data_IF_577680132511
#
_entry.id   IF_577680132511
#
_cell.length_a   1.000
_cell.length_b   1.000
_cell.length_c   1.000
_cell.angle_alpha   90.00
_cell.angle_beta   90.00
_cell.angle_gamma   90.00
#
_symmetry.space_group_name_H-M   'P 1'
#
loop_
_entity.id
_entity.type
_entity.pdbx_description
1 polymer ?
#
# COMPACT_ATOMS: atom_id res chain seq x y z
N UNK A 1 -7.05 -46.91 38.54
CA UNK A 1 -7.56 -45.55 37.89
C UNK A 1 -6.63 -45.36 36.59
N UNK A 2 -5.88 -46.06 36.08
CA UNK A 2 -4.80 -45.56 35.38
C UNK A 2 -5.50 -46.52 33.59
N UNK A 3 -6.22 -47.64 33.34
CA UNK A 3 -6.32 -48.31 32.71
C UNK A 3 -7.72 -47.61 32.17
N UNK A 4 -8.28 -46.86 32.47
CA UNK A 4 -9.59 -46.51 31.42
C UNK A 4 -9.86 -45.26 30.25
N UNK A 5 -8.57 -44.20 30.97
CA UNK A 5 -8.32 -42.98 29.64
C UNK A 5 -7.51 -43.37 28.86
N UNK A 6 -6.68 -44.77 28.47
CA UNK A 6 -6.74 -44.96 27.72
C UNK A 6 -7.39 -45.62 26.37
N UNK A 7 -7.90 -45.91 26.67
CA UNK A 7 -9.11 -46.50 25.55
C UNK A 7 -10.18 -45.54 24.63
N UNK A 8 -10.53 -44.19 25.77
CA UNK A 8 -10.83 -43.26 25.60
C UNK A 8 -10.29 -42.23 24.30
N UNK A 9 -8.97 -42.03 24.41
CA UNK A 9 -7.67 -41.22 23.63
C UNK A 9 -8.14 -42.40 22.09
N UNK A 10 -8.24 -43.58 22.10
CA UNK A 10 -8.31 -43.97 20.69
C UNK A 10 -9.60 -44.53 19.89
N UNK A 11 -10.45 -44.54 20.79
CA UNK A 11 -11.96 -44.19 19.78
C UNK A 11 -12.40 -42.75 19.54
N UNK A 12 -11.18 -41.40 20.01
CA UNK A 12 -11.97 -40.39 19.40
C UNK A 12 -10.63 -40.21 18.09
N UNK A 13 -9.58 -40.60 18.40
CA UNK A 13 -8.64 -40.74 17.01
C UNK A 13 -9.59 -41.16 15.87
N UNK A 14 -10.32 -42.51 16.07
CA UNK A 14 -10.46 -43.52 15.30
C UNK A 14 -12.12 -42.77 14.73
N UNK A 15 -12.50 -41.68 15.44
CA UNK A 15 -13.73 -41.17 14.80
C UNK A 15 -13.58 -40.18 13.82
N UNK A 16 -12.35 -39.25 14.25
CA UNK A 16 -11.98 -38.76 13.35
C UNK A 16 -11.12 -38.70 11.99
N UNK A 17 -10.72 -40.07 11.89
CA UNK A 17 -10.66 -40.74 10.78
C UNK A 17 -11.28 -40.91 9.34
N UNK A 18 -12.61 -41.34 10.15
CA UNK A 18 -13.44 -42.13 9.41
C UNK A 18 -13.97 -41.14 8.68
N UNK A 19 -14.49 -39.65 9.12
CA UNK A 19 -15.21 -38.91 8.85
C UNK A 19 -14.63 -37.56 7.67
N UNK A 20 -13.17 -37.97 7.34
CA UNK A 20 -12.23 -37.35 6.54
C UNK A 20 -11.76 -38.11 5.07
N UNK A 21 -12.49 -39.04 4.85
CA UNK A 21 -12.96 -39.86 4.02
C UNK A 21 -14.15 -39.63 3.21
N UNK A 22 -15.73 -39.14 3.93
CA UNK A 22 -16.70 -38.69 2.73
C UNK A 22 -17.23 -37.61 2.23
N UNK A 23 -15.77 -36.92 2.48
CA UNK A 23 -16.21 -35.61 2.30
C UNK A 23 -15.87 -34.77 0.21
N UNK A 24 -15.33 -35.92 -0.52
CA UNK A 24 -14.98 -36.46 -1.27
C UNK A 24 -16.10 -36.96 -2.42
N UNK A 25 -17.02 -37.70 -1.56
CA UNK A 25 -18.04 -38.24 -2.48
C UNK A 25 -19.13 -37.67 -2.49
N UNK A 26 -19.85 -36.48 -1.76
CA UNK A 26 -20.71 -35.54 -1.29
C UNK A 26 -20.30 -34.63 -3.03
N UNK A 27 -19.08 -34.19 -3.40
CA UNK A 27 -18.68 -32.88 -3.94
C UNK A 27 -19.28 -33.52 -5.44
N UNK A 28 -18.38 -34.92 -6.29
CA UNK A 28 -18.80 -35.74 -7.44
C UNK A 28 -20.38 -36.11 -7.57
N UNK A 29 -21.63 -36.21 -6.52
CA UNK A 29 -22.43 -35.89 -6.61
C UNK A 29 -23.17 -34.92 -7.03
N UNK A 30 -22.89 -33.94 -6.19
CA UNK A 30 -23.16 -32.27 -6.72
C UNK A 30 -23.20 -31.96 -8.13
N UNK A 31 -21.70 -32.33 -8.28
CA UNK A 31 -21.46 -32.11 -9.75
C UNK A 31 -22.24 -32.86 -10.93
N UNK A 32 -22.77 -34.05 -10.54
CA UNK A 32 -22.75 -35.19 -12.08
C UNK A 32 -24.13 -34.64 -12.03
N UNK A 33 -25.18 -33.77 -11.34
CA UNK A 33 -26.52 -33.07 -11.44
C UNK A 33 -26.41 -32.39 -11.97
N UNK A 34 -25.48 -31.39 -12.58
CA UNK A 34 -25.50 -30.14 -13.51
C UNK A 34 -24.92 -29.95 -14.90
N UNK A 35 -25.02 -31.93 -15.54
CA UNK A 35 -24.11 -31.47 -16.79
C UNK A 35 -24.98 -32.66 -17.36
N UNK A 36 -26.34 -33.01 -16.76
CA UNK A 36 -26.73 -34.02 -17.43
C UNK A 36 -28.73 -33.39 -17.56
N UNK A 37 -28.42 -32.65 -18.74
CA UNK A 37 -30.05 -32.62 -19.40
C UNK A 37 -29.48 -31.07 -20.37
N UNK A 38 -29.87 -31.33 -21.39
CA UNK A 38 -30.73 -31.98 -22.32
C UNK A 38 -29.85 -32.09 -23.52
N UNK A 39 -29.97 -32.96 -24.57
CA UNK A 39 -30.07 -33.21 -26.44
C UNK A 39 -31.46 -32.92 -26.54
N UNK A 40 -31.56 -32.65 -27.90
CA UNK A 40 -32.03 -32.90 -28.99
C UNK A 40 -33.65 -31.86 -28.82
N UNK A 41 -34.05 -31.45 -29.90
CA UNK A 41 -34.03 -31.43 -31.50
C UNK A 41 -34.52 -29.90 -32.27
N UNK A 42 -34.29 -29.98 -33.31
CA UNK A 42 -34.74 -29.18 -34.52
C UNK A 42 -35.82 -28.69 -34.59
N UNK A 43 -36.27 -27.35 -35.43
CA UNK A 43 -37.14 -26.77 -36.18
C UNK A 43 -37.27 -25.12 -36.06
N UNK A 44 -37.22 -25.13 -37.14
CA UNK A 44 -37.50 -24.18 -38.93
C UNK A 44 -37.81 -22.90 -38.04
N UNK A 45 -37.43 -21.84 -38.91
CA UNK A 45 -37.91 -20.31 -39.10
C UNK A 45 -39.24 -19.37 -38.76
N UNK A 46 -38.71 -18.80 -38.08
CA UNK A 46 -39.44 -17.22 -38.01
C UNK A 46 -38.77 -15.85 -37.81
N UNK A 47 -38.80 -15.61 -39.39
CA UNK A 47 -38.66 -13.80 -39.52
C UNK A 47 -39.59 -13.39 -38.74
N UNK A 48 -38.83 -12.29 -37.83
CA UNK A 48 -39.45 -10.66 -36.98
C UNK A 48 -38.14 -10.01 -36.59
N UNK A 49 -37.76 -9.00 -37.07
CA UNK A 49 -37.35 -7.90 -37.21
C UNK A 49 -37.92 -7.06 -35.46
N UNK A 50 -36.83 -7.23 -34.28
CA UNK A 50 -36.56 -6.63 -33.29
C UNK A 50 -35.14 -5.89 -33.41
N UNK A 51 -35.12 -4.82 -33.64
CA UNK A 51 -34.15 -4.08 -33.60
C UNK A 51 -34.68 -3.53 -32.07
N UNK A 52 -33.30 -4.08 -31.17
CA UNK A 52 -33.02 -3.23 -29.55
C UNK A 52 -32.15 -2.19 -30.06
N UNK A 53 -32.20 -1.02 -29.56
CA UNK A 53 -31.12 0.20 -29.69
C UNK A 53 -29.80 -0.32 -29.39
N UNK A 54 -28.82 -0.12 -30.08
CA UNK A 54 -27.84 -0.54 -29.36
C UNK A 54 -27.31 0.56 -28.73
N UNK A 55 -27.24 0.68 -27.52
CA UNK A 55 -25.81 1.80 -26.88
C UNK A 55 -24.59 1.11 -27.64
N UNK A 56 -23.94 2.33 -27.36
CA UNK A 56 -22.88 2.03 -27.38
C UNK A 56 -21.78 1.94 -26.56
N UNK A 57 -20.93 0.63 -26.58
CA UNK A 57 -20.82 0.33 -25.33
C UNK A 57 -19.09 -0.27 -26.13
N UNK A 58 -18.36 1.08 -26.44
CA UNK A 58 -17.23 1.10 -26.86
C UNK A 58 -16.17 0.11 -26.03
N UNK A 59 -16.08 -0.60 -25.67
CA UNK A 59 -14.97 -2.11 -24.80
C UNK A 59 -14.30 -2.05 -25.76
N UNK A 60 -12.83 -1.79 -26.09
CA UNK A 60 -12.22 -1.95 -26.77
C UNK A 60 -11.18 -3.47 -26.25
N UNK A 61 -11.39 -3.89 -27.10
CA UNK A 61 -11.21 -5.43 -27.17
C UNK A 61 -9.09 -5.19 -27.25
N UNK A 62 -8.49 -5.68 -26.14
CA UNK A 62 -7.58 -5.63 -25.98
C UNK A 62 -6.72 -6.92 -26.36
N UNK A 63 -6.37 -7.23 -27.36
CA UNK A 63 -5.41 -8.54 -28.11
C UNK A 63 -4.10 -8.08 -27.34
N UNK A 64 -3.57 -9.39 -26.46
CA UNK A 64 -2.36 -9.55 -26.30
C UNK A 64 -1.15 -10.50 -27.32
N UNK A 65 -0.40 -10.50 -28.16
CA UNK A 65 0.20 -11.22 -28.70
C UNK A 65 1.46 -11.45 -27.64
N UNK A 66 1.00 -12.91 -27.36
CA UNK A 66 1.94 -13.42 -26.46
C UNK A 66 2.63 -14.39 -27.50
N UNK A 67 3.65 -14.48 -28.24
CA UNK A 67 4.62 -15.42 -29.07
C UNK A 67 3.59 -15.74 -30.00
N UNK A 68 4.35 -16.26 -31.50
CA UNK A 68 3.91 -16.76 -32.33
C UNK A 68 2.41 -17.46 -32.40
N UNK A 69 1.87 -17.96 -31.62
CA UNK A 69 0.63 -18.76 -31.72
C UNK A 69 -0.45 -18.40 -30.87
N UNK A 70 -0.23 -17.87 -29.96
CA UNK A 70 -1.60 -17.91 -29.60
C UNK A 70 -2.07 -16.15 -29.30
N UNK A 71 -3.26 -15.66 -29.93
CA UNK A 71 -4.02 -14.27 -29.91
C UNK A 71 -5.27 -14.75 -28.87
N UNK A 72 -4.91 -14.09 -27.68
CA UNK A 72 -6.15 -13.95 -26.42
C UNK A 72 -6.49 -12.95 -26.83
N UNK A 73 -8.35 -12.89 -27.47
CA UNK A 73 -8.95 -11.76 -27.25
C UNK A 73 -9.56 -11.72 -25.70
N UNK A 74 -9.79 -10.76 -24.80
CA UNK A 74 -10.44 -11.08 -23.43
C UNK A 74 -11.18 -9.78 -23.76
N UNK A 75 -12.28 -10.29 -23.44
CA UNK A 75 -13.50 -9.60 -23.53
C UNK A 75 -13.69 -8.15 -22.33
N UNK A 76 -13.89 -7.20 -22.44
CA UNK A 76 -13.43 -6.13 -21.55
C UNK A 76 -13.73 -5.65 -20.33
N UNK A 77 -14.98 -6.45 -19.91
CA UNK A 77 -15.71 -6.66 -18.62
C UNK A 77 -14.81 -7.59 -17.55
N UNK A 78 -14.95 -9.05 -17.75
CA UNK A 78 -13.90 -9.49 -16.99
C UNK A 78 -12.47 -9.28 -16.89
N UNK A 79 -11.64 -8.71 -17.77
CA UNK A 79 -10.23 -8.55 -18.28
C UNK A 79 -9.82 -7.12 -17.58
N UNK A 80 -10.25 -6.45 -17.22
CA UNK A 80 -9.82 -5.44 -16.67
C UNK A 80 -8.96 -6.30 -14.99
N UNK A 81 -9.82 -6.58 -13.96
CA UNK A 81 -9.19 -7.03 -13.11
C UNK A 81 -8.27 -8.04 -12.82
N UNK A 82 -8.30 -8.87 -14.24
CA UNK A 82 -6.46 -9.90 -14.39
C UNK A 82 -5.79 -9.27 -14.55
N UNK A 83 -5.80 -7.98 -15.65
CA UNK A 83 -4.57 -7.65 -16.47
C UNK A 83 -4.18 -6.35 -15.22
N UNK A 84 -5.62 -6.07 -14.55
CA UNK A 84 -4.65 -4.76 -13.18
C UNK A 84 -3.36 -5.98 -12.22
N UNK A 85 -4.16 -7.08 -12.01
CA UNK A 85 -3.83 -7.62 -11.14
C UNK A 85 -2.09 -8.85 -11.38
N UNK A 86 -2.29 -8.78 -13.07
CA UNK A 86 -0.92 -9.26 -13.58
C UNK A 86 -0.08 -7.87 -13.85
N UNK A 87 -0.17 -7.06 -13.59
CA UNK A 87 0.72 -5.83 -13.45
C UNK A 87 1.33 -5.47 -12.35
N UNK A 88 0.36 -5.81 -11.55
CA UNK A 88 0.23 -5.76 -9.78
C UNK A 88 1.44 -6.97 -9.42
N UNK A 89 1.34 -8.06 -9.82
CA UNK A 89 2.09 -9.02 -9.86
C UNK A 89 3.41 -8.77 -10.31
N UNK A 90 3.69 -8.24 -11.26
CA UNK A 90 4.58 -8.02 -11.90
C UNK A 90 5.57 -6.92 -10.92
N UNK A 91 5.07 -6.02 -10.13
CA UNK A 91 5.53 -4.95 -9.68
C UNK A 91 5.76 -5.57 -8.05
N UNK A 92 5.12 -6.49 -7.52
CA UNK A 92 4.82 -6.91 -6.17
C UNK A 92 6.36 -7.73 -6.33
N UNK A 93 6.74 -7.60 -4.48
CA UNK A 93 8.18 -8.63 -3.95
C UNK A 93 7.63 -8.93 -2.93
N UNK A 94 7.95 -10.23 -2.44
CA UNK A 94 7.89 -10.65 -1.11
C UNK A 94 9.37 -10.09 -0.28
N UNK A 95 9.76 -9.94 0.87
CA UNK A 95 10.19 -9.62 1.49
C UNK A 95 10.89 -10.51 3.13
N UNK A 96 11.81 -11.11 3.03
CA UNK A 96 12.27 -11.69 4.23
C UNK A 96 13.46 -11.07 4.97
N UNK A 97 13.37 -10.29 6.19
CA UNK A 97 14.25 -9.60 7.16
C UNK A 97 14.63 -10.91 8.28
N UNK A 98 15.65 -10.87 8.65
CA UNK A 98 16.56 -11.55 9.76
C UNK A 98 17.19 -10.87 10.40
N UNK A 99 17.06 -11.26 11.50
CA UNK A 99 17.38 -10.08 12.84
C UNK A 99 18.27 -10.74 14.10
N UNK A 100 19.46 -10.78 14.22
CA UNK A 100 19.92 -10.90 15.77
C UNK A 100 19.17 -10.35 16.68
N UNK A 101 18.95 -11.33 17.61
CA UNK A 101 18.50 -10.99 18.85
C UNK A 101 18.98 -11.58 20.46
N UNK A 102 19.68 -10.45 21.17
CA UNK A 102 19.86 -10.91 22.63
C UNK A 102 19.20 -11.50 23.44
N UNK A 103 19.37 -12.73 23.99
CA UNK A 103 18.26 -12.89 24.95
C UNK A 103 19.44 -13.66 26.34
N UNK A 104 18.66 -12.41 27.44
CA UNK A 104 19.21 -13.30 28.85
C UNK A 104 18.69 -14.01 29.12
N UNK A 105 19.08 -15.50 29.92
CA UNK A 105 18.48 -16.46 30.70
C UNK A 105 19.60 -16.81 31.95
N UNK A 106 18.51 -16.93 33.22
CA UNK A 106 19.03 -16.65 34.25
C UNK A 106 19.26 -15.53 34.89
N UNK A 107 19.09 -15.32 36.27
CA UNK A 107 19.02 -14.53 37.01
C UNK A 107 20.61 -14.16 37.61
N UNK A 108 20.65 -12.67 37.91
CA UNK A 108 21.88 -12.02 38.47
C UNK A 108 23.03 -12.24 38.03
N UNK A 109 24.57 -12.50 38.60
CA UNK A 109 25.69 -12.40 38.04
C UNK A 109 25.63 -13.66 37.02
N UNK A 110 24.68 -14.44 37.24
CA UNK A 110 24.85 -16.45 36.35
C UNK A 110 24.01 -16.11 35.05
N UNK A 111 23.57 -15.09 34.59
CA UNK A 111 22.89 -14.57 33.46
C UNK A 111 23.83 -14.77 32.21
N UNK A 112 23.07 -15.42 31.19
CA UNK A 112 23.99 -16.49 30.23
C UNK A 112 22.75 -15.16 29.02
N UNK A 113 24.02 -14.70 28.17
CA UNK A 113 23.32 -13.73 27.31
C UNK A 113 23.30 -14.81 25.87
N UNK A 114 21.92 -15.14 25.51
CA UNK A 114 22.45 -15.74 23.66
C UNK A 114 22.05 -15.07 22.50
N UNK A 115 22.46 -15.42 21.66
CA UNK A 115 21.70 -14.83 20.46
C UNK A 115 21.61 -15.59 19.87
N UNK A 116 20.12 -15.37 19.40
CA UNK A 116 19.25 -16.01 18.30
C UNK A 116 18.61 -15.44 17.33
N UNK A 117 18.50 -15.93 16.22
CA UNK A 117 17.67 -15.49 14.83
C UNK A 117 16.11 -15.19 15.26
N UNK A 118 15.86 -14.00 14.87
CA UNK A 118 14.36 -13.79 13.94
C UNK A 118 14.25 -13.64 13.23
N UNK A 119 12.75 -13.66 12.68
CA UNK A 119 12.48 -13.42 11.12
C UNK A 119 11.11 -12.41 10.54
N UNK A 120 11.00 -11.39 10.02
CA UNK A 120 10.01 -10.50 9.88
C UNK A 120 10.05 -11.26 8.19
N UNK A 121 8.60 -11.49 8.01
CA UNK A 121 8.04 -11.24 6.77
C UNK A 121 7.25 -10.45 6.12
N UNK A 122 7.05 -9.82 5.01
CA UNK A 122 6.42 -9.41 4.15
C UNK A 122 6.60 -9.11 2.93
N UNK A 123 5.63 -7.72 2.17
CA UNK A 123 5.73 -7.54 0.89
C UNK A 123 6.68 -6.09 0.51
N UNK A 124 6.58 -5.60 -0.82
CA UNK A 124 7.04 -4.75 -1.31
C UNK A 124 6.37 -4.72 -2.47
N UNK A 125 6.93 -3.56 -3.16
CA UNK A 125 6.41 -2.83 -4.67
C UNK A 125 7.57 -2.36 -4.56
N UNK A 126 8.18 -2.71 -6.14
CA UNK A 126 9.46 -2.07 -7.03
C UNK A 126 8.45 -0.68 -7.30
N UNK A 127 9.35 0.63 -6.58
CA UNK A 127 9.32 1.93 -7.31
C UNK A 127 9.84 2.24 -8.20
N UNK A 128 11.52 1.77 -8.71
CA UNK A 128 11.87 2.22 -9.48
C UNK A 128 12.48 1.33 -10.19
N UNK A 129 13.20 0.96 -11.23
CA UNK A 129 13.70 -0.38 -11.47
C UNK A 129 14.64 0.19 -12.92
N UNK A 130 15.55 -0.38 -12.82
CA UNK A 130 16.75 0.38 -14.09
C UNK A 130 16.62 -1.42 -14.92
N UNK A 131 16.41 -1.78 -15.51
CA UNK A 131 16.50 -3.46 -16.54
C UNK A 131 17.88 -3.57 -16.92
N UNK A 132 18.88 -2.51 -17.00
CA UNK A 132 20.01 -2.41 -17.92
C UNK A 132 21.05 -2.51 -17.01
N UNK A 133 20.82 -2.31 -15.39
CA UNK A 133 22.09 -2.74 -14.22
C UNK A 133 21.27 -3.49 -13.98
N UNK A 134 19.80 -3.59 -13.58
CA UNK A 134 19.23 -4.71 -12.52
C UNK A 134 19.12 -3.99 -11.06
N UNK A 135 19.20 -2.73 -11.33
CA UNK A 135 18.77 -2.06 -9.91
C UNK A 135 17.19 -2.03 -9.38
N UNK A 136 16.92 -1.34 -8.52
CA UNK A 136 15.66 -1.61 -7.94
C UNK A 136 15.71 -0.69 -6.64
N UNK A 137 14.86 0.46 -6.64
CA UNK A 137 14.44 1.00 -4.89
C UNK A 137 13.14 0.40 -5.13
N UNK A 138 12.55 -0.12 -3.60
CA UNK A 138 11.54 -1.01 -3.20
C UNK A 138 10.93 -0.18 -1.99
N UNK A 139 9.60 -0.41 -2.05
CA UNK A 139 8.78 0.32 -1.02
C UNK A 139 7.92 -0.72 -0.42
N UNK A 140 8.66 -0.35 1.13
CA UNK A 140 7.54 -1.20 2.08
C UNK A 140 7.31 -0.64 3.15
N UNK A 141 6.27 -1.94 4.20
CA UNK A 141 6.19 -1.16 5.67
C UNK A 141 7.72 -0.92 6.52
N UNK A 142 7.78 -0.04 7.44
CA UNK A 142 8.90 0.06 8.34
C UNK A 142 9.21 -1.08 9.31
N UNK A 143 7.79 -1.32 9.72
CA UNK A 143 7.78 -2.78 10.72
C UNK A 143 8.08 -4.00 10.28
N UNK A 144 7.97 -3.85 8.43
CA UNK A 144 8.58 -4.93 7.53
C UNK A 144 10.27 -5.46 8.11
N UNK A 145 10.60 -4.41 8.19
CA UNK A 145 12.04 -4.23 8.10
C UNK A 145 12.72 -3.48 9.44
N UNK A 146 11.69 -3.62 10.37
CA UNK A 146 12.64 -3.17 11.80
C UNK A 146 12.37 -4.08 13.06
N UNK A 147 13.07 -4.57 13.92
CA UNK A 147 12.05 -5.09 15.14
C UNK A 147 12.30 -4.62 16.47
N UNK A 148 11.82 -4.04 17.50
CA UNK A 148 12.40 -3.13 18.42
C UNK A 148 13.66 -4.15 19.36
N UNK A 149 13.51 -5.22 19.27
CA UNK A 149 14.24 -6.43 20.12
C UNK A 149 15.79 -6.90 19.26
N UNK A 150 16.43 -6.55 18.08
CA UNK A 150 17.19 -6.21 17.33
C UNK A 150 18.45 -5.92 18.11
N UNK A 151 19.45 -6.87 17.57
CA UNK A 151 20.72 -6.17 18.35
C UNK A 151 21.76 -5.22 17.30
N UNK A 152 21.16 -5.10 16.51
CA UNK A 152 21.51 -3.90 15.98
C UNK A 152 21.15 -2.29 16.21
N UNK A 153 22.17 -1.48 15.70
CA UNK A 153 21.75 -0.29 16.72
C UNK A 153 20.86 0.84 16.03
N UNK A 154 20.90 0.54 15.06
CA UNK A 154 18.87 1.06 14.52
C UNK A 154 17.85 0.42 15.07
N UNK A 155 18.15 -0.98 14.91
CA UNK A 155 17.05 -2.00 15.18
C UNK A 155 16.22 -2.35 13.69
N UNK A 156 17.10 -2.36 12.37
CA UNK A 156 16.46 -2.59 10.96
C UNK A 156 17.54 -3.75 10.95
N UNK A 157 16.73 -4.57 10.02
CA UNK A 157 17.87 -6.04 9.34
C UNK A 157 18.77 -5.47 8.38
N UNK A 158 19.91 -5.92 8.95
CA UNK A 158 21.00 -6.31 8.18
C UNK A 158 20.82 -7.62 7.21
N UNK A 159 19.97 -8.29 7.04
CA UNK A 159 19.99 -9.56 5.86
C UNK A 159 18.42 -8.90 5.33
N UNK A 160 18.54 -8.43 4.58
CA UNK A 160 17.51 -8.35 3.64
C UNK A 160 17.23 -9.53 2.55
N UNK A 161 16.37 -9.71 2.49
CA UNK A 161 15.92 -10.69 0.72
C UNK A 161 14.49 -10.19 0.34
N UNK A 162 14.86 -10.00 -0.98
CA UNK A 162 13.91 -9.72 -1.97
C UNK A 162 13.72 -10.95 -3.02
N UNK A 163 12.10 -11.07 -3.31
CA UNK A 163 12.07 -12.26 -4.00
C UNK A 163 11.01 -12.01 -5.08
N UNK A 164 11.14 -12.50 -6.04
CA UNK A 164 9.87 -11.89 -7.21
C UNK A 164 8.75 -13.10 -7.70
N UNK A 165 8.01 -12.25 -8.16
CA UNK A 165 6.84 -13.15 -8.07
C UNK A 165 6.69 -14.38 -8.78
N UNK A 166 6.46 -15.63 -8.29
CA UNK A 166 6.89 -17.16 -8.80
C UNK A 166 8.54 -17.59 -8.31
N UNK A 167 9.59 -16.83 -7.99
CA UNK A 167 10.58 -17.15 -7.37
C UNK A 167 10.94 -17.05 -5.76
N UNK A 168 9.91 -17.45 -4.73
CA UNK A 168 10.25 -17.16 -4.08
C UNK A 168 10.80 -18.54 -3.00
N UNK A 169 11.95 -18.74 -3.89
CA UNK A 169 12.94 -20.21 -3.15
C UNK A 169 13.97 -19.18 -2.35
N UNK A 170 14.98 -19.94 -1.99
CA UNK A 170 15.70 -19.56 -1.45
C UNK A 170 17.41 -19.18 -2.58
N UNK A 171 17.31 -20.06 -3.23
CA UNK A 171 17.90 -19.91 -4.34
C UNK A 171 17.91 -18.58 -5.24
N UNK A 172 16.63 -18.35 -5.35
CA UNK A 172 16.08 -16.68 -5.87
C UNK A 172 16.38 -15.82 -4.89
N UNK A 173 17.24 -15.66 -3.81
CA UNK A 173 17.20 -14.58 -2.95
C UNK A 173 17.86 -13.03 -3.36
N UNK A 174 17.22 -12.12 -3.70
CA UNK A 174 17.98 -10.90 -3.79
C UNK A 174 18.16 -10.17 -3.01
N UNK A 175 19.42 -9.52 -2.62
CA UNK A 175 20.11 -9.26 -1.70
C UNK A 175 19.52 -7.76 -1.53
N UNK A 176 19.18 -6.99 -0.71
CA UNK A 176 18.45 -5.70 -0.42
C UNK A 176 19.32 -5.25 0.71
N UNK A 177 19.44 -3.44 0.62
CA UNK A 177 19.57 -2.85 1.41
C UNK A 177 18.70 -1.66 2.09
N UNK A 178 18.43 -1.42 3.36
CA UNK A 178 18.16 -0.26 3.79
C UNK A 178 18.26 1.04 3.70
N UNK A 179 17.69 1.86 2.69
CA UNK A 179 18.06 3.28 2.00
C UNK A 179 17.39 4.25 3.44
N UNK A 180 16.54 4.13 3.87
CA UNK A 180 15.88 5.03 5.38
C UNK A 180 14.57 4.37 4.98
N UNK A 181 13.79 5.27 5.67
CA UNK A 181 12.14 4.97 6.25
C UNK A 181 11.66 5.93 7.45
N UNK A 182 10.45 5.41 8.06
CA UNK A 182 9.66 6.65 8.54
C UNK A 182 8.85 5.60 9.72
N UNK A 183 8.85 5.55 10.71
CA UNK A 183 8.43 4.80 12.32
C UNK A 183 6.84 5.58 12.28
N UNK A 184 6.82 6.51 11.75
CA UNK A 184 5.38 7.92 11.82
C UNK A 184 4.48 7.40 10.50
N UNK A 185 5.26 7.36 9.73
CA UNK A 185 4.44 6.93 8.18
C UNK A 185 4.37 5.28 8.12
N UNK A 186 5.61 4.40 8.66
CA UNK A 186 5.23 2.75 8.62
C UNK A 186 5.87 2.70 7.02
N UNK A 187 6.82 3.84 6.81
CA UNK A 187 7.31 3.52 5.23
C UNK A 187 8.50 3.15 5.58
N UNK A 188 9.56 2.14 4.29
CA UNK A 188 10.50 2.08 4.30
C UNK A 188 10.71 1.70 2.57
N UNK A 189 12.08 2.62 2.52
CA UNK A 189 12.72 2.39 0.94
C UNK A 189 13.97 1.19 1.09
N UNK A 190 14.01 0.30 0.05
CA UNK A 190 15.34 -0.64 -0.39
C UNK A 190 15.77 -0.05 -1.27
N UNK A 191 16.69 -1.02 -1.34
CA UNK A 191 17.85 -0.69 -2.68
C UNK A 191 18.18 -1.94 -3.36
N UNK A 192 18.28 -2.52 -4.41
CA UNK A 192 19.07 -3.57 -4.93
C UNK A 192 19.94 -3.18 -6.17
N UNK A 193 20.63 -3.84 -6.32
CA UNK A 193 22.30 -3.25 -7.20
C UNK A 193 22.32 -4.77 -7.78
N UNK A 194 22.86 -4.33 -9.24
CA UNK A 194 23.41 -5.09 -9.71
C UNK A 194 22.84 -6.64 -9.88
N UNK A 195 21.55 -6.56 -9.81
CA UNK A 195 20.77 -7.94 -9.94
C UNK A 195 20.33 -9.02 -11.09
N UNK A 196 20.80 -9.92 -11.87
CA UNK A 196 21.07 -10.20 -12.76
C UNK A 196 19.37 -10.83 -13.16
N UNK A 197 19.03 -11.40 -11.97
CA UNK A 197 17.25 -11.98 -11.60
C UNK A 197 16.34 -10.58 -11.96
N UNK A 198 16.66 -9.53 -11.58
CA UNK A 198 16.01 -8.54 -12.03
C UNK A 198 16.08 -8.10 -13.68
N UNK A 199 16.82 -7.43 -14.03
CA UNK A 199 17.66 -7.20 -15.24
C UNK A 199 16.72 -8.76 -16.45
N UNK A 200 16.80 -9.60 -16.18
CA UNK A 200 16.56 -10.61 -17.29
C UNK A 200 14.75 -10.74 -16.58
N UNK A 201 14.27 -10.82 -15.79
CA UNK A 201 12.91 -11.36 -15.50
C UNK A 201 11.80 -10.79 -15.89
N UNK A 202 10.42 -10.58 -16.39
CA UNK A 202 8.72 -9.37 -16.37
C UNK A 202 9.08 -8.72 -15.42
N UNK A 203 9.74 -8.56 -13.89
CA UNK A 203 9.45 -7.58 -13.18
C UNK A 203 9.44 -6.24 -13.69
N UNK A 204 8.42 -5.29 -12.81
CA UNK A 204 8.57 -4.07 -13.74
C UNK A 204 8.03 -3.19 -12.67
N UNK A 205 8.28 -1.36 -12.77
CA UNK A 205 8.12 -0.63 -11.83
C UNK A 205 6.51 -0.46 -11.94
N UNK A 206 5.57 -0.29 -9.95
CA UNK A 206 4.15 0.55 -10.35
C UNK A 206 4.18 1.54 -10.68
N UNK A 207 3.21 1.80 -11.88
CA UNK A 207 2.60 3.23 -12.11
C UNK A 207 1.54 3.34 -11.01
N UNK A 208 2.03 4.56 -10.58
CA UNK A 208 1.26 5.25 -9.69
C UNK A 208 0.10 5.97 -9.87
N UNK A 209 -1.20 5.63 -8.99
CA UNK A 209 -2.74 6.59 -9.49
C UNK A 209 -2.09 7.83 -8.42
N UNK A 210 -3.01 8.85 -8.76
CA UNK A 210 -3.30 10.00 -8.05
C UNK A 210 -4.45 9.73 -6.50
N UNK A 211 -3.86 9.48 -5.40
CA UNK A 211 -4.91 8.70 -4.38
C UNK A 211 -5.77 9.66 -3.87
N UNK A 212 -5.88 11.01 -4.45
CA UNK A 212 -7.03 11.91 -4.60
C UNK A 212 -8.44 11.78 -5.03
N UNK A 213 -8.05 11.01 -6.63
CA UNK A 213 -8.97 10.50 -6.72
C UNK A 213 -9.50 9.41 -6.54
N UNK A 214 -9.57 8.79 -5.71
CA UNK A 214 -10.08 7.75 -5.31
C UNK A 214 -11.07 7.77 -4.88
N UNK A 215 -12.46 7.06 -4.92
CA UNK A 215 -13.67 7.25 -4.08
C UNK A 215 -14.31 5.65 -3.58
N UNK A 216 -14.82 6.01 -2.54
CA UNK A 216 -15.70 4.63 -2.02
C UNK A 216 -16.34 3.94 -2.90
N UNK A 217 -15.87 2.85 -2.86
CA UNK A 217 -16.21 1.56 -3.53
C UNK A 217 -15.57 1.67 -4.84
N UNK A 218 -14.65 1.93 -5.25
CA UNK A 218 -13.41 1.71 -6.23
C UNK A 218 -13.48 0.64 -6.01
N UNK A 219 -12.92 -0.30 -6.62
CA UNK A 219 -12.11 -1.43 -7.18
C UNK A 219 -10.61 -1.50 -6.33
N UNK A 220 -10.25 -2.10 -5.49
CA UNK A 220 -8.89 -2.19 -4.81
C UNK A 220 -8.62 -3.75 -4.39
N UNK A 221 -7.22 -3.75 -5.66
CA UNK A 221 -6.97 -5.28 -5.40
C UNK A 221 -5.11 -5.11 -4.64
N UNK A 222 -5.57 -6.01 -3.81
CA UNK A 222 -4.26 -6.05 -2.66
C UNK A 222 -3.11 -7.30 -3.43
N UNK A 223 -1.71 -6.72 -3.41
CA UNK A 223 -1.07 -7.85 -4.04
C UNK A 223 0.13 -8.10 -2.85
N UNK A 224 0.09 -9.18 -2.28
CA UNK A 224 1.11 -9.27 -1.07
C UNK A 224 1.62 -10.69 -0.96
N UNK A 225 2.42 -11.32 -0.14
CA UNK A 225 2.87 -12.73 0.52
C UNK A 225 2.15 -12.57 1.85
N UNK A 226 0.81 -13.53 2.24
CA UNK A 226 0.20 -13.41 2.94
C UNK A 226 0.62 -14.53 3.90
N UNK A 227 1.13 -14.81 4.92
CA UNK A 227 1.50 -15.96 5.87
C UNK A 227 2.96 -16.53 5.05
N UNK A 228 3.89 -15.67 4.47
CA UNK A 228 5.21 -15.99 4.08
C UNK A 228 4.82 -17.11 3.08
N UNK A 229 3.41 -17.54 2.05
CA UNK A 229 2.92 -19.01 1.79
C UNK A 229 2.86 -18.21 -0.24
N UNK A 230 3.75 -17.32 -0.51
CA UNK A 230 3.70 -16.89 -1.86
C UNK A 230 2.81 -15.90 -2.18
N UNK A 231 3.87 -14.98 -3.15
CA UNK A 231 2.95 -14.08 -3.54
C UNK A 231 1.66 -14.16 -3.89
N UNK A 232 0.18 -13.45 -3.63
CA UNK A 232 -1.19 -13.70 -3.96
C UNK A 232 -1.81 -12.40 -4.45
N UNK A 233 -3.11 -12.35 -4.93
CA UNK A 233 -3.94 -11.02 -5.29
C UNK A 233 -5.24 -11.72 -4.38
N UNK A 234 -5.63 -10.49 -3.97
CA UNK A 234 -7.45 -10.57 -3.16
C UNK A 234 -8.00 -9.40 -3.71
N UNK A 235 -9.14 -9.42 -3.94
CA UNK A 235 -10.00 -8.56 -4.60
C UNK A 235 -11.05 -7.62 -3.52
N UNK A 236 -11.08 -6.61 -3.37
CA UNK A 236 -12.47 -6.10 -2.43
C UNK A 236 -12.57 -4.48 -3.07
N UNK A 237 -13.17 -3.38 -2.00
CA UNK A 237 -12.85 -2.04 -2.52
C UNK A 237 -12.60 -1.46 -1.36
N UNK A 238 -12.23 0.02 -1.93
CA UNK A 238 -12.21 1.43 -0.85
C UNK A 238 -13.45 1.47 -0.31
N UNK A 239 -13.70 1.02 0.92
CA UNK A 239 -14.88 1.59 1.75
C UNK A 239 -14.60 3.30 2.22
N UNK A 240 -13.69 3.52 2.59
CA UNK A 240 -13.17 5.40 3.08
C UNK A 240 -12.07 5.70 2.57
N UNK A 241 -11.47 6.47 1.84
CA UNK A 241 -10.75 7.07 0.74
C UNK A 241 -9.89 7.94 1.76
N UNK A 242 -10.67 8.58 2.94
CA UNK A 242 -9.56 9.13 3.69
C UNK A 242 -9.67 9.02 5.34
N UNK A 243 -9.17 8.22 6.22
CA UNK A 243 -9.36 8.54 7.70
C UNK A 243 -8.26 8.60 8.59
N UNK A 244 -7.96 8.97 9.69
CA UNK A 244 -6.83 9.09 10.74
C UNK A 244 -7.13 8.10 11.59
N UNK A 245 -6.02 7.43 11.67
CA UNK A 245 -6.31 5.87 12.63
C UNK A 245 -4.76 6.30 13.86
N UNK A 246 -5.10 6.11 14.71
CA UNK A 246 -4.41 6.46 16.21
C UNK A 246 -3.81 4.99 16.68
N UNK A 247 -2.62 4.08 16.23
CA UNK A 247 -2.23 3.17 16.44
C UNK A 247 -0.75 3.22 17.53
N UNK A 248 -0.34 2.26 18.17
CA UNK A 248 1.00 1.65 18.34
C UNK A 248 2.02 1.67 17.48
N UNK A 249 3.06 2.41 17.53
CA UNK A 249 4.48 2.57 16.10
C UNK A 249 5.24 1.25 16.52
N UNK A 250 5.85 1.09 15.62
CA UNK A 250 6.70 -0.12 15.39
C UNK A 250 8.07 -0.51 16.47
N UNK A 251 7.86 0.15 17.34
CA UNK A 251 8.88 0.34 18.49
C UNK A 251 7.54 -0.09 19.88
N UNK A 252 6.69 -0.41 19.43
CA UNK A 252 5.73 -1.20 20.37
C UNK A 252 5.41 0.00 21.63
N UNK A 253 5.84 1.33 21.76
CA UNK A 253 5.70 2.05 23.06
C UNK A 253 4.98 2.99 22.28
N UNK A 254 5.77 4.01 21.18
CA UNK A 254 5.01 5.29 20.76
C UNK A 254 3.78 5.00 19.94
N UNK A 255 3.07 6.07 19.93
CA UNK A 255 1.87 6.67 19.61
C UNK A 255 2.21 6.83 18.12
N UNK A 256 1.87 6.76 17.06
CA UNK A 256 1.48 7.27 16.08
C UNK A 256 0.20 7.41 14.88
N UNK A 257 -0.33 8.66 14.65
CA UNK A 257 -1.50 8.83 13.64
C UNK A 257 -1.05 8.96 12.29
N UNK A 258 -1.78 7.75 11.56
CA UNK A 258 -1.80 8.01 10.44
C UNK A 258 -2.74 8.23 9.18
N UNK A 259 -2.58 8.77 8.00
CA UNK A 259 -4.00 8.57 7.38
C UNK A 259 -3.75 7.86 6.70
N UNK A 260 -5.12 6.83 6.30
CA UNK A 260 -5.08 6.08 5.36
C UNK A 260 -6.21 5.50 4.95
N UNK A 261 -6.49 4.90 3.75
CA UNK A 261 -7.63 4.29 3.38
C UNK A 261 -8.35 3.33 3.66
N UNK A 262 -9.59 3.08 4.20
CA UNK A 262 -10.49 2.17 4.74
C UNK A 262 -10.63 1.13 3.73
N UNK A 263 -10.20 -0.51 3.52
CA UNK A 263 -10.77 -1.16 2.45
C UNK A 263 -11.10 -2.25 3.25
N UNK A 264 -12.17 -3.16 2.04
CA UNK A 264 -12.43 -4.40 2.61
C UNK A 264 -12.10 -5.53 1.79
N UNK A 265 -10.50 -5.10 1.23
CA UNK A 265 -9.91 -6.48 0.27
C UNK A 265 -9.69 -7.30 1.53
N UNK A 266 -9.31 -8.75 1.50
CA UNK A 266 -9.08 -9.64 2.29
C UNK A 266 -7.59 -9.03 2.42
N UNK A 267 -7.16 -8.70 3.71
CA UNK A 267 -5.71 -8.27 4.18
C UNK A 267 -5.05 -9.47 5.46
N UNK A 268 -4.01 -10.03 5.51
CA UNK A 268 -3.62 -10.58 6.68
C UNK A 268 -1.68 -10.15 6.73
N UNK A 269 -1.37 -10.47 8.19
CA UNK A 269 -0.05 -10.48 8.19
C UNK A 269 1.00 -11.05 6.92
N UNK A 270 2.01 -10.29 6.23
CA UNK A 270 2.46 -10.75 5.26
C UNK A 270 2.02 -9.68 4.07
N UNK A 271 0.80 -9.31 4.07
CA UNK A 271 0.45 -8.61 3.12
C UNK A 271 1.00 -6.97 3.20
N UNK A 272 1.54 -7.17 4.76
CA UNK A 272 2.15 -5.59 4.90
C UNK A 272 3.15 -5.02 3.90
N UNK A 273 3.10 -4.13 3.30
CA UNK A 273 4.14 -3.42 2.57
C UNK A 273 4.12 -3.75 0.92
N UNK A 274 3.02 -4.61 0.79
CA UNK A 274 2.31 -4.68 -0.26
C UNK A 274 1.68 -3.90 -1.17
N UNK A 275 1.23 -3.88 -2.64
CA UNK A 275 0.72 -3.31 -3.69
C UNK A 275 -0.92 -3.25 -3.49
N UNK A 276 -1.99 -2.26 -2.94
CA UNK A 276 -3.19 -2.04 -3.71
C UNK A 276 -3.76 -1.22 -4.55
N UNK A 277 -3.88 -1.71 -5.65
CA UNK A 277 -3.76 -1.64 -7.42
C UNK A 277 -5.30 -1.15 -7.60
N UNK A 278 -5.80 -0.06 -8.40
CA UNK A 278 -7.47 -0.02 -8.88
C UNK A 278 -6.95 -1.14 -10.43
N UNK A 279 -8.13 -1.01 -10.84
CA UNK A 279 -8.68 -1.75 -11.89
C UNK A 279 -7.56 -1.31 -12.93
N UNK A 280 -7.30 -0.10 -13.40
CA UNK A 280 -6.17 -0.03 -14.42
C UNK A 280 -4.96 -0.49 -14.05
N UNK A 281 -4.57 -1.16 -12.82
CA UNK A 281 -3.34 -1.78 -12.38
C UNK A 281 -1.97 -1.26 -11.43
N UNK A 282 -3.04 0.19 -11.69
CA UNK A 282 -1.75 1.31 -10.72
C UNK A 282 -1.97 0.89 -9.73
N UNK A 283 -1.29 1.76 -8.64
CA UNK A 283 -1.01 2.29 -7.25
C UNK A 283 -1.72 3.02 -6.77
N UNK A 284 -2.71 2.95 -6.01
CA UNK A 284 -3.41 3.77 -5.06
C UNK A 284 -3.20 3.95 -3.83
N UNK A 285 -2.18 2.68 -3.16
CA UNK A 285 -1.75 2.58 -1.69
C UNK A 285 -0.98 1.13 -1.45
N UNK A 286 -0.51 1.60 -0.55
CA UNK A 286 0.79 0.14 0.27
C UNK A 286 -0.32 -0.44 1.57
N UNK A 287 -0.54 -1.89 1.57
CA UNK A 287 -1.07 -1.90 2.31
C UNK A 287 -0.31 -2.48 3.84
N UNK A 288 -0.98 -1.93 4.69
CA UNK A 288 -1.16 -1.71 6.13
C UNK A 288 -1.72 -2.85 6.96
N UNK A 289 -1.27 -3.95 6.93
CA UNK A 289 -1.92 -4.97 7.91
C UNK A 289 -1.16 -5.27 9.12
N UNK A 290 -0.43 -4.76 9.93
CA UNK A 290 -0.75 -4.05 11.45
C UNK A 290 -1.82 -3.76 11.52
N UNK A 291 -2.94 -3.17 10.99
CA UNK A 291 -4.20 -2.33 11.88
C UNK A 291 -5.40 -4.21 11.76
N UNK A 292 -4.94 -5.21 10.94
CA UNK A 292 -5.99 -5.84 11.15
C UNK A 292 -6.31 -6.39 12.41
N UNK A 293 -7.69 -6.24 12.55
CA UNK A 293 -7.97 -6.32 14.38
C UNK A 293 -8.47 -7.69 14.13
N UNK A 294 -8.17 -8.72 14.84
CA UNK A 294 -8.84 -9.83 15.48
C UNK A 294 -10.42 -10.20 15.77
N UNK A 295 -10.69 -8.73 15.95
CA UNK A 295 -12.01 -8.60 16.06
C UNK A 295 -12.99 -8.11 15.39
N UNK A 296 -12.64 -7.43 14.72
CA UNK A 296 -13.28 -6.82 13.47
C UNK A 296 -13.12 -7.32 12.22
N UNK A 297 -13.75 -8.01 11.54
CA UNK A 297 -13.39 -8.92 10.23
C UNK A 297 -13.91 -7.63 9.09
N UNK A 298 -13.09 -7.78 7.87
CA UNK A 298 -13.07 -6.92 6.49
C UNK A 298 -12.64 -5.90 7.04
N UNK A 299 -11.91 -5.51 7.75
CA UNK A 299 -11.44 -4.30 7.63
C UNK A 299 -10.21 -4.29 7.28
N UNK A 300 -9.39 -3.52 6.43
CA UNK A 300 -7.97 -3.36 5.96
C UNK A 300 -8.07 -1.93 5.84
N UNK A 301 -6.30 -1.79 6.01
CA UNK A 301 -6.30 -0.36 5.66
C UNK A 301 -5.06 -0.27 4.81
N UNK A 302 -5.20 1.09 3.98
CA UNK A 302 -3.95 0.97 3.28
C UNK A 302 -3.32 2.54 3.38
N UNK A 303 -1.99 3.02 2.89
CA UNK A 303 -1.41 3.80 2.90
C UNK A 303 -1.43 4.66 1.79
N UNK A 304 -2.37 5.85 1.48
CA UNK A 304 -2.70 6.41 0.36
C UNK A 304 -1.55 6.56 -0.64
N UNK A 305 -0.99 6.18 -1.99
CA UNK A 305 -0.35 6.18 -3.44
C UNK A 305 0.61 7.47 -2.98
N UNK A 306 -0.30 8.73 -2.76
CA UNK A 306 0.33 9.95 -2.89
C UNK A 306 1.39 10.27 -1.92
N UNK A 307 1.25 10.33 -0.67
CA UNK A 307 1.72 9.85 0.70
C UNK A 307 3.16 8.71 0.23
N UNK A 308 2.71 7.91 -0.11
CA UNK A 308 3.92 6.78 -0.28
C UNK A 308 4.91 7.37 -1.39
N UNK A 309 4.90 8.15 -1.95
CA UNK A 309 5.19 8.74 -3.43
C UNK A 309 6.09 9.75 -2.89
N UNK A 310 5.58 10.35 -2.02
CA UNK A 310 6.41 11.99 -1.29
C UNK A 310 7.25 11.33 -0.50
N UNK A 311 6.92 10.61 0.80
CA UNK A 311 7.86 9.69 1.57
C UNK A 311 9.32 9.11 0.73
N UNK A 312 8.39 8.40 -0.34
CA UNK A 312 9.96 7.68 -0.92
C UNK A 312 10.99 8.61 -1.95
N UNK A 313 10.41 9.55 -1.98
CA UNK A 313 11.11 10.89 -2.60
C UNK A 313 11.62 11.53 -1.50
N UNK A 314 11.39 11.74 -0.57
CA UNK A 314 11.92 12.40 0.57
C UNK A 314 12.70 11.29 1.43
N UNK A 315 12.68 10.42 1.60
CA UNK A 315 13.90 9.21 2.00
C UNK A 315 14.61 9.60 0.66
N UNK A 316 14.94 9.24 -0.21
CA UNK A 316 15.67 9.39 -1.32
C UNK A 316 16.41 10.36 -1.74
N UNK A 317 15.77 11.92 -1.03
CA UNK A 317 16.63 12.97 -0.80
C UNK A 317 17.81 13.21 0.01
N UNK A 318 16.87 12.67 0.97
CA UNK A 318 17.87 13.09 2.64
C UNK A 318 18.81 11.82 2.59
N UNK A 319 18.65 10.64 2.70
CA UNK A 319 19.28 9.78 3.19
C UNK A 319 20.25 9.16 2.60
N UNK A 320 21.35 9.39 2.88
CA UNK A 320 22.82 8.24 2.54
C UNK A 320 23.03 7.20 3.14
N UNK A 321 21.51 6.32 4.20
CA UNK A 321 21.82 5.37 4.37
C UNK A 321 22.58 5.21 6.18
N UNK A 322 22.69 6.13 6.49
CA UNK A 322 23.43 6.65 7.73
C UNK A 322 23.11 6.98 8.74
N UNK A 323 21.77 7.55 8.94
CA UNK A 323 20.75 8.25 9.45
C UNK A 323 19.51 7.29 9.98
N UNK A 324 19.44 7.71 11.30
CA UNK A 324 18.13 7.27 11.88
C UNK A 324 16.77 7.69 11.31
N UNK A 325 16.27 8.60 10.86
CA UNK A 325 15.22 9.19 10.68
C UNK A 325 14.95 9.69 9.29
N UNK A 326 14.41 9.58 8.29
CA UNK A 326 15.04 9.63 7.07
C UNK A 326 13.99 10.53 6.31
N UNK A 327 12.74 10.87 6.91
CA UNK A 327 11.67 11.87 6.46
C UNK A 327 11.84 13.29 6.84
N UNK A 328 12.00 14.18 6.34
CA UNK A 328 11.82 15.73 6.83
C UNK A 328 10.64 16.70 6.35
N UNK A 329 10.67 17.79 7.03
CA UNK A 329 9.67 18.61 6.48
C UNK A 329 10.23 19.77 6.81
N UNK A 330 9.83 20.76 5.86
CA UNK A 330 10.36 22.68 5.73
C UNK A 330 8.62 22.74 6.23
N UNK A 331 8.91 23.41 7.95
CA UNK A 331 7.53 24.04 8.55
C UNK A 331 7.20 25.29 7.81
N UNK A 332 5.84 25.66 7.83
CA UNK A 332 5.58 27.05 7.27
C UNK A 332 5.49 27.49 8.22
N UNK A 333 4.83 26.82 9.73
CA UNK A 333 4.55 27.70 10.71
C UNK A 333 3.43 28.28 10.96
N UNK A 334 2.05 27.69 10.13
CA UNK A 334 0.95 27.62 10.32
C UNK A 334 -0.16 26.14 10.83
N UNK A 335 -1.69 26.92 11.12
CA UNK A 335 -2.19 25.99 12.00
C UNK A 335 -3.43 26.21 11.29
N UNK A 336 -3.96 24.74 10.49
CA UNK A 336 -5.08 25.00 10.02
C UNK A 336 -5.84 24.41 10.29
N UNK A 337 -7.30 24.75 9.44
CA UNK A 337 -8.60 24.50 10.24
C UNK A 337 -9.55 24.13 9.18
N UNK A 338 -10.63 23.46 9.65
CA UNK A 338 -11.95 23.25 8.31
C UNK A 338 -12.75 24.48 8.74
N UNK A 339 -12.92 25.71 7.43
CA UNK A 339 -14.04 26.31 7.85
C UNK A 339 -15.65 26.09 7.40
N UNK A 340 -15.76 24.95 6.55
CA UNK A 340 -16.77 24.29 5.72
C UNK A 340 -16.57 22.76 5.40
N UNK A 341 -17.40 21.83 5.42
CA UNK A 341 -17.07 20.33 4.24
C UNK A 341 -18.38 20.23 3.74
N UNK A 342 -18.19 19.62 2.84
CA UNK A 342 -19.30 19.30 2.29
C UNK A 342 -19.18 18.20 1.50
N UNK A 343 -20.25 17.00 1.07
CA UNK A 343 -19.85 16.24 -0.57
C UNK A 343 -20.18 17.10 -1.21
N UNK A 344 -19.52 17.00 -2.61
CA UNK A 344 -19.58 17.80 -3.83
C UNK A 344 -19.82 16.65 -5.07
N UNK A 345 -20.75 16.39 -5.78
CA UNK A 345 -20.61 15.49 -6.93
C UNK A 345 -19.77 15.74 -7.64
N UNK A 346 -19.38 15.10 -8.37
CA UNK A 346 -18.32 15.48 -9.80
C UNK A 346 -19.18 15.13 -10.65
N UNK A 347 -19.53 15.72 -12.21
CA UNK A 347 -20.47 15.59 -13.00
C UNK A 347 -19.47 14.90 -13.98
N UNK A 348 -18.34 15.33 -14.51
CA UNK A 348 -17.07 14.57 -15.35
C UNK A 348 -16.55 13.20 -14.86
N UNK A 349 -16.73 12.97 -13.50
CA UNK A 349 -16.03 11.65 -13.18
C UNK A 349 -17.39 10.86 -12.87
N UNK A 350 -18.70 11.03 -12.47
CA UNK A 350 -19.81 10.81 -11.86
C UNK A 350 -19.86 10.50 -10.17
N UNK A 351 -18.39 11.12 -9.84
CA UNK A 351 -17.84 10.30 -8.02
C UNK A 351 -18.71 11.27 -7.31
N UNK A 352 -18.42 11.52 -5.76
CA UNK A 352 -19.02 11.98 -5.01
C UNK A 352 -17.62 12.05 -4.32
N UNK A 353 -16.68 13.52 -3.71
CA UNK A 353 -16.03 13.74 -3.04
C UNK A 353 -16.64 15.02 -2.02
N UNK A 354 -15.56 14.68 -0.72
CA UNK A 354 -15.24 15.72 0.60
C UNK A 354 -14.67 16.70 -0.06
N UNK A 355 -15.24 17.97 0.00
CA UNK A 355 -14.12 19.06 -0.16
C UNK A 355 -14.42 20.07 1.19
N UNK A 356 -13.30 19.91 1.97
CA UNK A 356 -13.24 21.24 2.50
C UNK A 356 -12.57 22.64 2.25
N UNK A 357 -13.02 23.47 2.89
CA UNK A 357 -12.66 24.97 2.66
C UNK A 357 -11.72 25.04 4.17
N UNK A 358 -10.42 24.75 3.78
CA UNK A 358 -9.06 25.30 4.31
C UNK A 358 -9.20 26.47 5.24
N UNK A 359 -8.58 26.59 6.09
CA UNK A 359 -7.92 28.57 6.51
C UNK A 359 -6.80 28.41 7.56
N UNK A 360 -6.39 29.32 7.66
CA UNK A 360 -5.34 29.71 8.89
C UNK A 360 -6.16 29.69 10.04
N UNK A 361 -5.71 28.76 11.04
CA UNK A 361 -6.04 29.06 12.50
C UNK A 361 -5.26 29.70 13.23
N UNK A 362 -3.98 29.70 12.87
CA UNK A 362 -2.86 30.25 14.07
C UNK A 362 -1.53 30.23 13.35
N UNK A 363 -0.70 31.36 13.29
CA UNK A 363 0.62 31.53 13.05
C UNK A 363 1.26 31.33 14.23
N UNK A 364 2.86 30.30 13.72
CA UNK A 364 3.98 30.42 14.87
C UNK A 364 4.50 31.83 14.81
N UNK A 365 5.16 31.85 16.26
CA UNK A 365 6.05 33.40 16.23
C UNK A 365 7.08 32.58 15.57
N UNK A 366 7.74 33.80 14.63
CA UNK A 366 9.62 33.32 14.05
C UNK A 366 9.49 32.71 13.26
N UNK A 367 8.29 31.88 12.61
CA UNK A 367 8.30 31.43 10.87
C UNK A 367 8.34 32.26 10.44
N UNK A 368 8.34 31.58 9.05
CA UNK A 368 8.22 31.91 8.01
C UNK A 368 7.21 32.47 7.45
N UNK A 369 6.27 31.88 8.20
CA UNK A 369 4.75 32.66 7.81
C UNK A 369 4.38 33.77 8.50
N UNK A 370 4.95 34.23 9.40
CA UNK A 370 5.12 35.33 10.15
C UNK A 370 5.23 36.53 9.03
N UNK A 371 3.77 37.13 9.02
CA UNK A 371 3.96 39.08 8.14
C UNK A 371 3.46 38.51 6.50
N UNK A 372 3.54 37.09 6.54
CA UNK A 372 3.04 36.76 4.84
C UNK A 372 1.36 36.24 5.12
N UNK A 373 1.28 35.72 6.15
CA UNK A 373 -0.29 35.08 6.07
C UNK A 373 -1.25 36.12 7.42
N UNK A 374 -2.52 35.77 7.32
CA UNK A 374 -3.26 36.03 7.96
C UNK A 374 -4.50 35.10 9.00
N UNK A 375 -4.22 35.11 10.09
CA UNK A 375 -5.57 34.13 10.71
C UNK A 375 -7.18 34.26 9.90
N UNK A 376 -7.16 33.28 9.61
CA UNK A 376 -8.74 33.56 8.44
C UNK A 376 -8.83 33.35 6.60
N UNK A 377 -7.41 32.95 6.86
CA UNK A 377 -6.91 32.93 4.91
C UNK A 377 -7.15 31.74 5.01
N UNK A 378 -7.90 31.87 3.56
CA UNK A 378 -8.70 30.22 3.17
C UNK A 378 -7.38 29.88 1.67
N UNK A 379 -7.11 28.69 2.17
CA UNK A 379 -5.97 28.23 1.31
C UNK A 379 -6.36 27.48 0.26
N UNK A 380 -6.31 28.13 -1.12
CA UNK A 380 -6.81 27.42 -2.05
C UNK A 380 -5.69 26.90 -2.84
N UNK A 381 -4.72 26.63 -3.09
CA UNK A 381 -3.41 25.99 -3.52
C UNK A 381 -2.17 26.00 -3.30
N UNK A 382 -1.32 24.90 -3.16
CA UNK A 382 0.23 25.48 -2.64
C UNK A 382 0.81 25.24 -4.04
N UNK A 383 1.73 25.58 -4.14
CA UNK A 383 2.66 24.99 -5.64
C UNK A 383 4.28 25.10 -5.07
N UNK A 384 4.82 23.64 -5.50
CA UNK A 384 6.04 23.66 -5.01
C UNK A 384 6.89 23.72 -6.51
N UNK A 385 8.05 24.13 -6.77
CA UNK A 385 8.95 23.98 -8.33
C UNK A 385 8.04 23.76 -9.23
N UNK A 386 7.06 24.33 -9.26
CA UNK A 386 6.20 24.77 -10.11
C UNK A 386 5.02 23.60 -10.31
N UNK A 387 5.46 22.82 -9.75
CA UNK A 387 3.70 22.01 -9.31
C UNK A 387 3.01 22.35 -8.22
N UNK A 388 1.61 22.12 -8.71
CA UNK A 388 0.80 22.77 -8.05
C UNK A 388 -0.25 21.93 -7.07
N UNK A 389 -0.65 22.46 -6.08
CA UNK A 389 -1.46 20.86 -5.34
C UNK A 389 -2.21 21.34 -4.93
N UNK A 390 -3.76 21.68 -5.24
CA UNK A 390 -5.06 21.70 -4.69
C UNK A 390 -5.33 21.27 -3.14
N UNK A 391 -6.02 22.55 -2.57
CA UNK A 391 -6.10 22.34 -1.37
C UNK A 391 -7.58 22.00 -1.16
N UNK A 392 -8.17 21.31 -1.16
CA UNK A 392 -9.56 20.50 -0.98
C UNK A 392 -9.73 19.79 0.23
N UNK A 393 -9.01 19.77 0.74
CA UNK A 393 -9.06 18.90 2.06
C UNK A 393 -7.62 19.65 3.43
N UNK A 394 -7.95 19.49 4.50
CA UNK A 394 -6.48 19.53 5.70
C UNK A 394 -5.73 19.33 5.46
N UNK A 395 -5.59 18.30 4.85
CA UNK A 395 -4.33 17.17 4.85
C UNK A 395 -3.39 17.23 3.68
N UNK A 396 -3.90 18.37 2.95
CA UNK A 396 -3.42 18.43 1.65
C UNK A 396 -1.89 19.46 1.88
N UNK A 397 -2.34 20.29 3.11
CA UNK A 397 -1.10 20.89 2.81
C UNK A 397 0.41 20.62 3.83
N UNK A 398 -0.30 19.12 4.50
CA UNK A 398 0.90 18.97 5.11
C UNK A 398 1.67 17.78 4.02
N UNK A 399 0.57 17.21 2.93
CA UNK A 399 1.25 15.90 2.11
C UNK A 399 2.16 16.75 1.53
N UNK A 400 1.96 18.19 0.44
CA UNK A 400 2.31 18.84 -0.35
C UNK A 400 3.55 19.13 0.33
N UNK A 401 4.02 19.90 1.39
CA UNK A 401 4.73 20.56 2.22
C UNK A 401 6.18 19.22 2.33
N UNK A 402 5.59 17.81 2.46
CA UNK A 402 6.74 17.14 2.26
C UNK A 402 7.67 16.96 1.00
N UNK A 403 7.04 17.46 -0.43
CA UNK A 403 7.92 18.17 -1.51
C UNK A 403 8.57 19.14 -1.49
N UNK A 404 8.57 20.12 -0.53
CA UNK A 404 9.41 20.60 -0.40
C UNK A 404 10.40 20.93 0.51
N UNK A 405 11.53 21.13 -0.11
CA UNK A 405 13.07 21.17 0.44
C UNK A 405 13.86 23.17 0.92
N UNK A 406 14.21 23.06 1.25
CA UNK A 406 14.97 24.05 1.99
C UNK A 406 15.49 24.76 0.73
N UNK A 407 15.56 24.46 -0.88
CA UNK A 407 16.13 25.02 -2.10
C UNK A 407 15.25 25.25 -2.56
N UNK A 408 13.54 24.66 -2.62
CA UNK A 408 12.26 24.77 -3.15
C UNK A 408 11.72 26.06 -3.43
N UNK A 409 11.25 26.51 -4.48
CA UNK A 409 10.30 27.55 -4.47
C UNK A 409 9.27 27.40 -4.48
N UNK A 410 8.37 28.05 -3.31
CA UNK A 410 7.04 27.74 -2.93
C UNK A 410 6.11 29.07 -2.71
N UNK A 411 4.57 28.83 -3.50
CA UNK A 411 4.18 29.97 -3.28
C UNK A 411 2.56 29.34 -3.26
N UNK A 412 1.80 29.66 -2.32
CA UNK A 412 0.44 29.78 -1.70
C UNK A 412 -0.58 31.01 -2.28
N UNK A 413 -1.39 29.98 -3.26
CA UNK A 413 -2.39 31.03 -3.90
C UNK A 413 -3.90 31.00 -2.32
N UNK A 414 -3.87 31.85 -1.84
CA UNK A 414 -4.59 32.16 -0.74
C UNK A 414 -5.89 33.22 -1.00
N UNK A 415 -7.25 32.96 -0.04
CA UNK A 415 -8.52 33.73 -0.22
C UNK A 415 -8.24 35.14 0.84
N UNK A 416 -7.98 36.19 0.94
CA UNK A 416 -8.32 36.92 2.14
C UNK A 416 -9.21 38.03 1.83
N UNK A 417 -10.04 38.45 2.40
CA UNK A 417 -10.76 39.83 2.41
C UNK A 417 -12.09 39.38 1.43
N UNK A 418 -11.89 38.21 0.72
CA UNK A 418 -12.89 38.22 -0.77
C UNK A 418 -11.87 38.11 -1.58
N UNK A 419 -10.51 38.60 -1.36
CA UNK A 419 -9.36 38.85 -2.88
C UNK A 419 -8.88 37.20 -2.78
N UNK A 420 -8.33 36.98 -4.15
CA UNK A 420 -7.27 35.84 -4.43
C UNK A 420 -5.72 36.26 -4.34
N UNK A 421 -4.74 35.86 -3.65
CA UNK A 421 -3.19 36.57 -3.66
C UNK A 421 -2.53 35.25 -3.67
N UNK A 422 -1.53 35.54 -4.10
CA UNK A 422 -0.75 34.67 -4.51
C UNK A 422 0.65 35.09 -3.71
N UNK A 423 1.42 34.46 -2.52
CA UNK A 423 2.23 34.51 -1.10
C UNK A 423 3.15 33.78 -1.74
N UNK A 424 4.41 34.22 -1.62
CA UNK A 424 5.83 33.74 -2.07
C UNK A 424 6.42 33.40 -0.71
N UNK A 425 6.74 31.91 -0.31
CA UNK A 425 7.44 31.88 0.61
C UNK A 425 8.34 31.26 0.68
N UNK A 426 9.66 32.08 1.12
CA UNK A 426 11.24 31.97 1.33
C UNK A 426 11.74 30.55 2.39
N UNK A 427 11.68 29.45 1.78
CA UNK A 427 12.20 28.66 2.69
C UNK A 427 13.98 28.42 3.27
N UNK A 428 14.64 29.60 3.03
CA UNK A 428 15.87 29.50 2.58
C UNK A 428 16.47 29.43 4.11
N UNK A 429 15.84 30.02 4.80
CA UNK A 429 16.01 29.90 6.40
C UNK A 429 15.63 28.66 7.08
N UNK A 430 14.47 28.14 6.68
CA UNK A 430 13.99 26.98 7.00
C UNK A 430 15.00 26.08 7.80
N UNK A 431 15.40 25.53 8.49
CA UNK A 431 15.76 24.16 8.96
C UNK A 431 14.89 23.10 8.86
N UNK A 432 14.94 22.27 8.05
CA UNK A 432 14.21 20.78 7.69
C UNK A 432 14.09 19.81 9.47
N UNK A 433 12.87 19.86 9.68
CA UNK A 433 12.79 19.12 11.01
C UNK A 433 12.71 17.32 10.28
N UNK A 434 12.84 16.34 11.06
CA UNK A 434 12.49 15.01 11.15
C UNK A 434 10.67 15.09 11.39
N UNK A 435 10.22 14.53 10.19
CA UNK A 435 8.66 14.48 10.77
C UNK A 435 8.52 13.09 11.31
N UNK A 436 8.25 13.58 12.73
CA UNK A 436 8.15 13.08 13.98
C UNK A 436 6.68 12.86 14.56
#
# INVERSE_FOLDING_TARGET
MKRKLTCAFLVITLIFSTLALSSCDILDYAMGQYFSGSGDESGENGNGDNKIPNGNESGADITINAGDNYNVTINSSESSDILAASRGLLSAVSISCKFKVKTSVGFGPSSQVYETDATSSGSGVIYRLNKESGDAYIITNYHVVYYHQSSTSNYISNNISVYLYGMEYEEYAIPATYVGGSMQYDLAVLKVEDSLLLAESSAMAAEFADSNDVSALETAIAIGNPEANGISATVGCVNVESENITMTASDEISTVTMRLMRIDTPVNSGNSGGGLFNREGKLIGIVNAKLSSSTVENIGYAIPSNIVKYIAENILYYCDGTEEESVYRCLLGIRTAIKSSSAVYDTETGKVHIVEVVKISGIVLDSVAEGLFEVGDVINSITIDGVTYEVTRTFHVVDAMLNARKTSTVSMNITRGGETIDVAVDLSEVTPTPAA
#
